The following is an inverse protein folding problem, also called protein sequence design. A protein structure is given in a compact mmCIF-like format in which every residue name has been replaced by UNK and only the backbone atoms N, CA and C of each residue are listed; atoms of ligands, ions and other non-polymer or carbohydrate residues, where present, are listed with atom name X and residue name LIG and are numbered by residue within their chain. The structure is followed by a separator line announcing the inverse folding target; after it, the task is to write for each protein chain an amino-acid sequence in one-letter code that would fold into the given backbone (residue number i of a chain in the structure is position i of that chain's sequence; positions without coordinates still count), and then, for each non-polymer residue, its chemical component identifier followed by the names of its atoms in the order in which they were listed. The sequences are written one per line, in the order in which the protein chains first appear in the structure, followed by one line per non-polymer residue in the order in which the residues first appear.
data_IF_906423678241
#
_entry.id   IF_906423678241
#
_cell.length_a   1.000
_cell.length_b   1.000
_cell.length_c   1.000
_cell.angle_alpha   90.00
_cell.angle_beta   90.00
_cell.angle_gamma   90.00
#
_symmetry.space_group_name_H-M   'P 1'
#
loop_
_entity.id
_entity.type
_entity.pdbx_description
1 polymer ?
#
# COMPACT_ATOMS: atom_id res chain seq x y z
N UNK A 1 24.77 54.51 30.94
CA UNK A 1 23.44 53.42 30.90
C UNK A 1 23.00 52.62 29.49
N UNK A 2 23.14 51.32 30.36
CA UNK A 2 23.26 50.14 29.14
C UNK A 2 22.02 49.65 29.17
N UNK A 3 21.34 49.68 27.85
CA UNK A 3 19.85 49.20 27.67
C UNK A 3 20.53 47.39 26.58
N UNK A 4 20.26 46.28 27.27
CA UNK A 4 20.69 44.67 26.76
C UNK A 4 19.39 44.89 26.34
N UNK A 5 19.27 44.62 24.97
CA UNK A 5 18.08 43.58 24.62
C UNK A 5 18.16 42.59 24.18
N UNK A 6 17.24 41.65 25.03
CA UNK A 6 17.55 40.46 25.08
C UNK A 6 15.96 39.59 23.65
N UNK A 7 16.01 39.35 22.94
CA UNK A 7 15.40 38.80 22.02
C UNK A 7 15.19 37.52 22.37
N UNK A 8 13.88 37.46 22.98
CA UNK A 8 12.85 36.26 23.19
C UNK A 8 12.78 35.28 21.09
N UNK A 9 13.39 34.26 21.39
CA UNK A 9 13.63 32.94 21.09
C UNK A 9 12.22 32.39 20.97
N UNK A 10 11.43 32.70 20.03
CA UNK A 10 9.79 31.90 19.56
C UNK A 10 10.25 30.45 19.08
N UNK A 11 10.08 29.35 19.84
CA UNK A 11 10.07 28.17 19.65
C UNK A 11 8.82 27.88 18.98
N UNK A 12 8.05 27.92 17.74
CA UNK A 12 6.96 26.99 17.03
C UNK A 12 7.26 25.80 16.85
N UNK A 13 6.32 25.24 17.98
CA UNK A 13 6.22 24.00 18.17
C UNK A 13 5.19 23.10 17.25
N UNK A 14 5.46 23.53 16.13
CA UNK A 14 4.31 22.85 15.39
C UNK A 14 3.69 21.54 15.90
N UNK A 15 2.53 20.79 15.87
CA UNK A 15 2.07 19.81 17.23
C UNK A 15 2.21 18.90 15.52
N UNK A 16 2.62 17.74 15.93
CA UNK A 16 2.72 16.19 14.52
C UNK A 16 1.72 16.12 14.30
N UNK A 17 1.36 16.84 13.28
CA UNK A 17 -0.31 16.20 12.43
C UNK A 17 -0.17 14.83 12.41
N UNK A 18 -0.96 14.22 13.78
CA UNK A 18 -1.66 13.01 13.55
C UNK A 18 -2.53 12.99 11.83
N UNK A 19 -1.60 12.26 11.56
CA UNK A 19 -2.50 11.57 10.03
C UNK A 19 -4.02 11.19 10.40
N UNK A 20 -5.18 11.57 10.40
CA UNK A 20 -5.75 10.87 10.43
C UNK A 20 -5.93 9.93 9.90
N UNK A 21 -6.34 8.03 10.86
CA UNK A 21 -6.59 7.21 10.38
C UNK A 21 -8.00 7.13 9.54
N UNK A 22 -8.25 7.95 8.59
CA UNK A 22 -9.42 7.92 7.71
C UNK A 22 -9.31 6.11 7.15
N UNK A 23 -10.36 5.76 7.90
CA UNK A 23 -10.77 4.08 7.88
C UNK A 23 -11.11 4.18 6.17
N UNK A 24 -10.16 3.21 5.21
CA UNK A 24 -10.17 3.04 4.38
C UNK A 24 -11.19 2.13 3.85
N UNK A 25 -11.72 2.16 3.02
CA UNK A 25 -13.18 1.87 2.68
C UNK A 25 -13.38 2.01 0.86
N UNK A 26 -13.86 1.19 0.12
CA UNK A 26 -13.87 1.49 -1.13
C UNK A 26 -15.36 2.06 -1.63
N UNK A 27 -16.08 1.96 -0.03
CA UNK A 27 -17.52 2.72 -0.51
C UNK A 27 -17.05 4.23 0.38
N UNK A 28 -15.79 4.77 0.77
CA UNK A 28 -15.90 6.15 0.81
C UNK A 28 -16.34 7.51 -0.41
N UNK A 29 -17.07 7.76 0.03
CA UNK A 29 -17.57 8.39 -1.39
C UNK A 29 -16.59 9.77 -2.09
N UNK A 30 -15.76 10.30 -0.78
CA UNK A 30 -14.43 11.34 -0.92
C UNK A 30 -13.41 10.61 -1.49
N UNK A 31 -13.09 9.70 -1.02
CA UNK A 31 -12.20 8.96 -1.31
C UNK A 31 -12.14 7.54 -1.11
N UNK A 32 -12.28 7.11 -1.94
CA UNK A 32 -12.57 5.41 -1.81
C UNK A 32 -10.92 4.89 -2.09
N UNK A 33 -11.14 3.67 -1.22
CA UNK A 33 -9.91 3.17 -1.31
C UNK A 33 -9.78 1.07 -0.89
N UNK A 34 -8.93 0.66 -0.93
CA UNK A 34 -8.51 -0.87 -0.88
C UNK A 34 -7.04 -1.31 -0.11
N UNK A 35 -7.34 -2.37 0.33
CA UNK A 35 -6.01 -2.29 1.34
C UNK A 35 -5.03 -3.24 0.41
N UNK A 36 -3.94 -2.94 -0.15
CA UNK A 36 -2.90 -4.03 -0.71
C UNK A 36 -1.91 -4.37 -0.14
N UNK A 37 -1.87 -6.09 -0.40
CA UNK A 37 -1.04 -6.81 0.36
C UNK A 37 -0.14 -6.97 -0.47
N UNK A 38 1.25 -7.26 -0.33
CA UNK A 38 2.10 -8.21 -1.74
C UNK A 38 3.16 -9.05 -0.80
N UNK A 39 3.89 -9.92 -1.53
CA UNK A 39 5.00 -10.78 -1.16
C UNK A 39 6.05 -10.20 -2.15
N UNK A 40 7.28 -10.27 -1.86
CA UNK A 40 8.33 -9.39 -2.33
C UNK A 40 9.28 -10.43 -2.55
N UNK A 41 9.88 -11.14 -3.81
CA UNK A 41 10.90 -12.21 -3.75
C UNK A 41 10.56 -13.69 -3.04
N UNK A 42 11.21 -13.90 -2.97
CA UNK A 42 11.36 -15.32 -1.73
C UNK A 42 11.82 -15.01 -0.49
N UNK A 43 12.45 -14.15 0.47
CA UNK A 43 12.87 -13.77 1.96
C UNK A 43 12.15 -13.25 2.69
N UNK A 44 10.66 -13.32 2.58
CA UNK A 44 10.09 -13.06 3.74
C UNK A 44 9.49 -11.38 3.56
N UNK A 45 10.10 -10.55 2.51
CA UNK A 45 9.65 -9.22 2.58
C UNK A 45 8.38 -9.31 2.04
N UNK A 46 7.54 -8.66 2.31
CA UNK A 46 6.09 -7.91 2.01
C UNK A 46 5.71 -6.85 2.23
N UNK A 47 4.87 -6.38 1.35
CA UNK A 47 4.13 -4.91 1.52
C UNK A 47 3.05 -4.96 1.70
N UNK A 48 2.16 -3.94 2.87
CA UNK A 48 1.16 -3.20 3.54
C UNK A 48 1.23 -1.84 2.90
N UNK A 49 -0.14 -1.83 2.34
CA UNK A 49 -0.47 -0.36 1.87
C UNK A 49 -1.85 -0.12 1.40
N UNK A 50 -2.48 0.94 0.59
CA UNK A 50 -3.28 1.33 0.43
C UNK A 50 -3.21 1.98 -1.13
N UNK A 51 -4.21 1.46 -2.05
CA UNK A 51 -4.82 1.83 -3.28
C UNK A 51 -5.73 3.21 -3.13
N UNK A 52 -5.79 4.73 -3.81
CA UNK A 52 -7.01 5.25 -3.20
C UNK A 52 -7.79 5.71 -4.85
N UNK A 53 -8.41 6.16 -4.82
CA UNK A 53 -9.35 6.07 -5.82
C UNK A 53 -9.63 4.81 -6.49
N UNK A 54 -10.86 5.46 -7.72
CA UNK A 54 -11.80 3.98 -8.24
C UNK A 54 -11.65 3.82 -9.73
N UNK A 55 -10.80 4.12 -10.36
CA UNK A 55 -10.07 3.73 -12.05
C UNK A 55 -8.69 3.97 -12.18
N UNK A 56 -8.12 5.02 -11.41
CA UNK A 56 -6.73 5.45 -11.18
C UNK A 56 -6.31 6.14 -9.64
N UNK A 57 -5.41 6.37 -9.35
CA UNK A 57 -4.79 7.10 -7.99
C UNK A 57 -3.60 6.66 -7.49
N UNK A 58 -3.63 6.67 -6.57
CA UNK A 58 -2.26 6.76 -5.70
C UNK A 58 -2.16 5.46 -4.69
N UNK A 59 -0.99 5.05 -4.91
CA UNK A 59 -0.57 3.82 -4.29
C UNK A 59 0.36 4.41 -3.32
N UNK A 60 0.25 3.86 -1.95
CA UNK A 60 1.20 3.98 -0.92
C UNK A 60 1.21 3.00 0.21
N UNK A 61 2.56 2.73 0.80
CA UNK A 61 2.35 1.60 1.90
C UNK A 61 3.82 1.61 2.49
N UNK A 62 4.45 0.32 2.98
CA UNK A 62 5.49 0.17 3.48
C UNK A 62 5.86 -1.17 3.33
N UNK A 63 7.09 -1.35 3.54
CA UNK A 63 7.29 -2.63 2.97
C UNK A 63 7.39 -3.41 4.89
N UNK A 64 8.05 -4.21 5.04
CA UNK A 64 7.97 -5.16 6.22
C UNK A 64 9.58 -4.94 7.20
N UNK A 65 9.97 -4.37 6.32
CA UNK A 65 11.84 -3.75 6.99
C UNK A 65 11.68 -1.91 7.30
N UNK A 66 10.85 -1.64 7.20
CA UNK A 66 10.32 -0.15 6.97
C UNK A 66 10.04 0.49 5.55
N UNK A 67 10.61 0.19 4.78
CA UNK A 67 10.86 1.09 3.77
C UNK A 67 9.64 1.47 2.96
N UNK A 68 9.55 2.70 2.82
CA UNK A 68 8.14 3.03 2.28
C UNK A 68 8.01 3.02 0.68
N UNK A 69 7.13 3.04 0.11
CA UNK A 69 7.00 2.99 -1.50
C UNK A 69 5.90 3.77 -1.52
N UNK A 70 6.02 4.33 -2.44
CA UNK A 70 4.38 5.06 -3.27
C UNK A 70 4.41 5.14 -4.56
N UNK A 71 3.65 5.38 -5.21
CA UNK A 71 3.13 5.53 -6.68
C UNK A 71 1.82 5.60 -7.32
N UNK A 72 1.66 5.09 -8.37
CA UNK A 72 0.03 5.06 -8.93
C UNK A 72 -0.49 4.14 -9.60
N UNK A 73 -1.51 3.87 -9.75
CA UNK A 73 -2.36 2.77 -10.17
C UNK A 73 -3.78 3.11 -11.07
N UNK A 74 -3.67 2.68 -12.36
CA UNK A 74 -4.49 2.80 -13.07
C UNK A 74 -5.82 1.45 -13.75
N UNK A 75 -6.61 1.36 -13.90
CA UNK A 75 -7.37 0.35 -15.08
C UNK A 75 -7.10 0.67 -16.56
N UNK A 76 -6.50 -0.16 -17.22
CA UNK A 76 -6.41 -0.20 -18.36
C UNK A 76 -7.58 -0.71 -19.36
N UNK A 77 -8.27 -0.66 -20.75
CA UNK A 77 -8.70 -0.95 -21.51
C UNK A 77 -9.89 -1.45 -20.82
N UNK A 78 -11.30 -2.18 -21.09
CA UNK A 78 -12.29 -2.23 -20.93
C UNK A 78 -12.19 -3.64 -20.50
N UNK A 79 -11.49 -4.46 -20.78
CA UNK A 79 -10.91 -5.43 -19.85
C UNK A 79 -10.95 -5.42 -18.00
N UNK A 80 -10.36 -4.63 -17.87
CA UNK A 80 -10.63 -3.81 -16.67
C UNK A 80 -9.47 -4.80 -16.17
N UNK A 81 -8.53 -4.70 -16.79
CA UNK A 81 -6.54 -4.85 -16.66
C UNK A 81 -5.91 -3.51 -15.41
N UNK A 82 -5.87 -3.78 -14.44
CA UNK A 82 -5.53 -2.85 -13.61
C UNK A 82 -3.75 -2.81 -13.59
N UNK A 83 -3.02 -2.00 -13.26
CA UNK A 83 -1.57 -1.70 -13.69
C UNK A 83 -1.16 -0.74 -12.63
N UNK A 84 -0.10 -1.28 -11.68
CA UNK A 84 0.45 -0.11 -10.92
C UNK A 84 2.16 0.07 -11.03
N UNK A 85 2.62 1.08 -10.99
CA UNK A 85 4.16 1.06 -10.84
C UNK A 85 4.29 2.01 -9.73
N UNK A 86 5.23 1.22 -8.55
CA UNK A 86 5.97 1.94 -7.24
C UNK A 86 7.36 2.40 -7.72
N UNK A 87 7.94 3.24 -6.72
CA UNK A 87 8.89 3.83 -6.19
C UNK A 87 9.15 3.35 -4.39
N UNK A 88 9.89 2.63 -4.31
CA UNK A 88 10.47 2.74 -2.83
C UNK A 88 11.39 3.83 -2.53
N UNK A 89 11.94 3.91 -1.34
CA UNK A 89 13.03 4.59 -0.81
C UNK A 89 14.18 4.07 -0.87
N UNK A 90 14.35 2.92 -0.74
CA UNK A 90 15.76 1.65 -1.27
C UNK A 90 15.71 2.15 -2.50
N UNK A 91 15.33 2.43 -3.46
CA UNK A 91 15.44 2.62 -4.91
C UNK A 91 15.05 1.29 -5.87
N UNK A 92 14.13 0.84 -5.17
CA UNK A 92 13.46 -0.24 -6.27
C UNK A 92 12.09 0.33 -6.80
N UNK A 93 11.70 -0.20 -8.14
CA UNK A 93 10.89 -0.01 -8.97
C UNK A 93 10.17 -1.02 -8.54
N UNK A 94 8.96 -1.22 -9.11
CA UNK A 94 8.08 -2.43 -8.89
C UNK A 94 6.67 -2.44 -9.91
N UNK A 95 6.19 -3.15 -10.47
CA UNK A 95 5.45 -3.01 -11.75
C UNK A 95 4.48 -3.85 -11.48
N UNK A 96 3.56 -3.77 -11.18
CA UNK A 96 2.20 -5.09 -11.20
C UNK A 96 1.39 -5.00 -12.38
N UNK A 97 0.23 -6.00 -12.36
CA UNK A 97 -0.55 -5.86 -13.36
C UNK A 97 -1.57 -6.64 -12.46
N UNK A 98 -2.98 -6.48 -12.53
CA UNK A 98 -3.90 -7.20 -11.61
C UNK A 98 -5.08 -7.37 -12.42
N UNK A 99 -5.66 -8.72 -11.91
CA UNK A 99 -6.87 -9.02 -12.96
C UNK A 99 -8.36 -9.20 -11.63
N UNK A 100 -9.13 -8.47 -11.44
CA UNK A 100 -10.43 -8.59 -10.36
C UNK A 100 -10.66 -10.43 -10.69
N UNK A 101 -11.06 -10.66 -9.44
CA UNK A 101 -11.81 -11.85 -9.05
C UNK A 101 -13.01 -11.39 -7.82
N UNK A 102 -13.22 -10.49 -7.57
CA UNK A 102 -14.87 -10.24 -7.81
C UNK A 102 -14.87 -8.73 -7.69
N UNK A 103 -15.70 -8.04 -8.90
CA UNK A 103 -15.28 -6.65 -9.27
C UNK A 103 -16.88 -5.92 -8.02
N UNK A 104 -17.21 -6.62 -7.31
CA UNK A 104 -18.06 -6.20 -6.09
C UNK A 104 -17.17 -5.93 -5.15
N UNK A 105 -16.46 -6.17 -4.93
CA UNK A 105 -15.64 -5.78 -3.37
C UNK A 105 -14.59 -5.24 -3.39
N UNK A 106 -13.89 -5.08 -5.15
CA UNK A 106 -12.85 -4.79 -5.67
C UNK A 106 -11.98 -5.57 -5.44
N UNK A 107 -11.52 -7.15 -5.27
CA UNK A 107 -11.18 -8.13 -4.65
C UNK A 107 -9.79 -8.33 -6.11
N UNK A 108 -8.78 -8.03 -6.46
CA UNK A 108 -7.92 -8.33 -7.39
C UNK A 108 -6.91 -9.03 -6.49
N UNK A 109 -6.30 -9.61 -7.62
CA UNK A 109 -4.99 -10.74 -7.68
C UNK A 109 -3.66 -9.80 -8.36
N UNK A 110 -2.65 -9.63 -8.34
CA UNK A 110 -1.98 -9.19 -9.35
C UNK A 110 -0.20 -9.94 -9.28
N UNK A 111 0.30 -9.97 -10.14
CA UNK A 111 1.26 -10.22 -10.40
C UNK A 111 2.85 -8.77 -11.04
N UNK A 112 3.99 -9.33 -10.85
CA UNK A 112 5.09 -8.57 -10.87
C UNK A 112 6.08 -8.61 -10.86
N UNK A 113 7.36 -7.42 -11.10
CA UNK A 113 8.28 -7.90 -10.59
C UNK A 113 8.86 -6.38 -10.68
N UNK A 114 10.31 -6.30 -9.67
CA UNK A 114 11.33 -5.49 -9.29
C UNK A 114 11.93 -5.08 -10.12
N UNK A 115 12.45 -3.68 -10.48
CA UNK A 115 13.90 -3.51 -11.38
C UNK A 115 15.03 -4.18 -10.63
N UNK A 116 14.96 -4.66 -9.62
CA UNK A 116 15.84 -5.72 -8.90
C UNK A 116 16.00 -7.22 -9.02
N UNK A 117 14.63 -7.40 -9.80
CA UNK A 117 14.34 -8.91 -9.99
C UNK A 117 13.37 -9.84 -9.61
N UNK A 118 12.97 -8.94 -8.18
CA UNK A 118 11.74 -9.98 -7.50
C UNK A 118 10.63 -10.34 -8.38
N UNK A 119 10.16 -11.47 -7.83
CA UNK A 119 8.82 -11.45 -8.16
C UNK A 119 7.80 -11.00 -7.02
N UNK A 120 7.04 -10.04 -7.85
CA UNK A 120 5.82 -10.06 -6.58
C UNK A 120 4.50 -10.32 -7.30
N UNK A 121 3.49 -10.82 -6.32
CA UNK A 121 2.48 -11.54 -5.89
C UNK A 121 1.53 -10.51 -4.98
N UNK A 122 0.42 -9.95 -5.80
CA UNK A 122 -0.34 -8.51 -4.77
C UNK A 122 -1.61 -9.30 -4.69
N UNK A 123 -2.68 -8.70 -3.84
CA UNK A 123 -3.73 -8.78 -3.73
C UNK A 123 -4.40 -7.51 -2.94
N UNK A 124 -5.50 -7.21 -3.49
CA UNK A 124 -5.86 -5.85 -3.01
C UNK A 124 -7.39 -6.22 -2.68
N UNK A 125 -8.21 -4.91 -2.12
CA UNK A 125 -9.81 -5.20 -1.88
C UNK A 125 -10.28 -4.72 -1.16
N UNK A 126 -11.64 -4.44 -1.03
CA UNK A 126 -12.15 -4.05 0.36
C UNK A 126 -12.36 -5.60 1.43
N UNK A 127 -12.55 -6.68 1.23
CA UNK A 127 -12.42 -7.67 1.89
C UNK A 127 -11.08 -8.52 1.24
N UNK A 128 -10.05 -7.86 1.19
CA UNK A 128 -8.52 -8.66 0.74
C UNK A 128 -8.37 -9.72 2.04
N UNK A 129 -8.49 -9.38 3.42
CA UNK A 129 -7.93 -9.95 4.15
C UNK A 129 -9.03 -11.22 4.72
N UNK A 130 -10.56 -11.18 4.41
CA UNK A 130 -11.08 -12.85 4.65
C UNK A 130 -10.50 -13.38 2.99
N UNK A 131 -10.23 -13.00 1.77
CA UNK A 131 -9.99 -13.66 0.37
C UNK A 131 -8.77 -14.08 0.88
N UNK A 132 -7.50 -13.96 1.68
CA UNK A 132 -6.74 -14.30 2.51
C UNK A 132 -6.65 -15.27 3.46
N UNK A 133 -7.91 -15.10 4.21
CA UNK A 133 -8.19 -16.29 4.81
C UNK A 133 -8.46 -17.70 4.60
N UNK A 134 -9.15 -17.74 3.82
CA UNK A 134 -9.43 -19.32 2.78
C UNK A 134 -10.16 -19.86 4.20
N UNK A 135 -10.41 -21.32 4.31
CA UNK A 135 -10.61 -22.19 5.94
C UNK A 135 -10.20 -22.30 6.63
N UNK A 136 -8.80 -21.65 6.91
CA UNK A 136 -8.15 -21.18 8.29
C UNK A 136 -8.63 -20.31 9.21
N UNK A 137 -8.81 -19.87 10.38
CA UNK A 137 -8.46 -18.85 11.38
C UNK A 137 -8.14 -17.63 11.09
N UNK A 138 -6.83 -17.64 10.75
CA UNK A 138 -6.08 -16.33 10.58
C UNK A 138 -5.60 -15.84 9.21
N UNK A 139 -6.16 -14.75 8.67
CA UNK A 139 -5.71 -14.41 6.99
C UNK A 139 -3.87 -14.33 7.01
N UNK A 140 -3.45 -14.51 5.94
CA UNK A 140 -2.16 -14.74 6.03
C UNK A 140 -1.48 -14.33 4.53
N UNK A 141 -0.36 -14.09 4.03
CA UNK A 141 0.12 -14.22 2.40
C UNK A 141 0.88 -15.61 2.62
N UNK A 142 0.34 -16.02 1.58
CA UNK A 142 0.97 -16.75 1.03
C UNK A 142 2.60 -17.22 0.13
N UNK A 143 3.50 -16.34 0.42
CA UNK A 143 4.81 -15.89 0.03
C UNK A 143 5.55 -17.26 -0.12
N UNK A 144 6.29 -17.10 -1.08
CA UNK A 144 7.05 -18.25 -1.42
C UNK A 144 8.18 -18.87 0.20
N UNK A 145 8.64 -17.91 0.78
CA UNK A 145 9.42 -18.45 1.68
C UNK A 145 8.80 -18.82 3.07
N UNK A 146 7.15 -18.83 3.03
CA UNK A 146 6.74 -19.39 3.98
C UNK A 146 5.27 -18.57 4.05
N UNK A 147 4.06 -18.90 5.01
CA UNK A 147 3.27 -18.11 5.52
C UNK A 147 3.40 -17.10 5.90
N UNK A 148 3.09 -15.66 5.96
CA UNK A 148 2.99 -14.29 6.84
C UNK A 148 1.70 -14.09 7.50
N UNK A 149 1.32 -13.98 8.57
CA UNK A 149 0.38 -14.16 9.53
C UNK A 149 0.30 -12.16 9.02
N UNK A 150 -1.22 -12.09 8.96
CA UNK A 150 -2.11 -10.63 8.71
C UNK A 150 -2.54 -10.20 9.98
N UNK A 151 -2.25 -9.01 10.80
CA UNK A 151 -3.49 -8.29 11.32
C UNK A 151 -4.21 -7.16 11.15
#
# INVERSE_FOLDING_TARGET
MMHRYLLPLSLLLAPPALAQSETCSLYNPSEPCVRVLACVGGDGLWFDGRAYGAREGRIEGQMSDGTLCGGSWTVRNFMGIGRSDLNCDDGREARVYYTYRDRRTGTATGSGRSNLGESIKVWAGEEVLAFLQGEGETPSLPCRGGAVPLN
#
